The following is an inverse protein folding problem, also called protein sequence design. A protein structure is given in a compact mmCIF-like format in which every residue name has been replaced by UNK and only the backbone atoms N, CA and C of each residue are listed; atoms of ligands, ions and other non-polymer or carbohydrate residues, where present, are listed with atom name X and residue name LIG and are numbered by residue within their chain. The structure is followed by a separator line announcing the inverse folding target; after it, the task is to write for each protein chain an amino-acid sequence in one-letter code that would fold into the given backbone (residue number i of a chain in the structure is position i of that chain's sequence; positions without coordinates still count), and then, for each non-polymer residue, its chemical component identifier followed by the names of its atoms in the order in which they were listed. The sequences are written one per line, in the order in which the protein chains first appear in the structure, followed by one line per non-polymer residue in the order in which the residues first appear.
data_IF_669954703852
#
_entry.id   IF_669954703852
#
_cell.length_a   1.000
_cell.length_b   1.000
_cell.length_c   1.000
_cell.angle_alpha   90.00
_cell.angle_beta   90.00
_cell.angle_gamma   90.00
#
_symmetry.space_group_name_H-M   'P 1'
#
loop_
_entity.id
_entity.type
_entity.pdbx_description
1 polymer ?
#
# COMPACT_ATOMS: atom_id res chain seq x y z
N UNK A 1 2.14 -10.35 41.65
CA UNK A 1 1.72 -11.34 40.49
C UNK A 1 2.30 -10.71 39.42
N UNK A 2 3.31 -11.40 38.81
CA UNK A 2 3.18 -11.33 37.02
C UNK A 2 1.94 -11.21 36.03
N UNK A 3 1.99 -9.70 35.43
CA UNK A 3 0.85 -9.56 34.16
C UNK A 3 1.44 -10.78 33.12
N UNK A 4 -0.11 -11.61 32.77
CA UNK A 4 0.52 -12.20 31.46
C UNK A 4 1.33 -11.40 30.28
N UNK A 5 2.41 -12.36 29.97
CA UNK A 5 3.52 -11.75 28.84
C UNK A 5 2.85 -10.50 27.61
N UNK A 6 1.30 -10.88 26.92
CA UNK A 6 0.67 -9.88 26.04
C UNK A 6 0.29 -8.74 27.57
N UNK A 7 -0.40 -9.28 28.52
CA UNK A 7 -0.83 -7.78 29.29
C UNK A 7 0.56 -6.64 29.35
N UNK A 8 1.90 -6.70 29.33
CA UNK A 8 3.08 -6.39 29.49
C UNK A 8 3.23 -5.15 28.08
N UNK A 9 2.92 -5.69 27.15
CA UNK A 9 3.93 -5.64 25.97
C UNK A 9 2.41 -5.04 24.94
N UNK A 10 1.12 -4.48 25.28
CA UNK A 10 -0.52 -4.29 24.41
C UNK A 10 0.32 -2.77 23.78
N UNK A 11 1.11 -1.97 24.25
CA UNK A 11 1.26 -0.96 23.23
C UNK A 11 2.19 -1.13 22.48
N UNK A 12 3.49 -2.20 22.44
CA UNK A 12 3.86 -2.82 21.23
C UNK A 12 3.17 -3.63 20.29
N UNK A 13 2.39 -4.51 20.86
CA UNK A 13 1.61 -5.08 19.92
C UNK A 13 1.12 -4.39 19.23
N UNK A 14 0.62 -3.53 19.84
CA UNK A 14 -0.21 -2.51 18.89
C UNK A 14 0.28 -0.72 17.80
N UNK A 15 1.30 -0.92 17.96
CA UNK A 15 2.26 -0.24 17.10
C UNK A 15 2.74 -1.27 16.18
N UNK A 16 2.50 -2.85 16.56
CA UNK A 16 3.37 -3.69 15.65
C UNK A 16 2.38 -3.95 14.27
N UNK A 17 0.71 -3.83 15.00
CA UNK A 17 -0.21 -4.41 14.01
C UNK A 17 -0.14 -2.94 13.01
N UNK A 18 0.17 -1.88 12.91
CA UNK A 18 0.50 -0.48 12.33
C UNK A 18 1.88 -0.84 11.14
N UNK A 19 2.73 -0.96 12.33
CA UNK A 19 4.04 -0.57 11.40
C UNK A 19 4.59 -1.98 11.27
N UNK A 20 5.27 -2.35 10.30
CA UNK A 20 5.67 -3.19 9.19
C UNK A 20 6.91 -3.47 8.91
N UNK A 21 7.67 -2.81 9.65
CA UNK A 21 9.20 -2.47 9.51
C UNK A 21 9.75 -1.78 10.62
N UNK A 22 11.14 -2.39 11.24
CA UNK A 22 11.81 -1.88 11.95
C UNK A 22 13.36 -2.02 11.75
N UNK A 23 13.87 -0.95 12.36
CA UNK A 23 15.88 -0.96 12.24
C UNK A 23 15.78 -1.52 13.54
N UNK A 24 16.97 -2.11 13.78
CA UNK A 24 17.84 -2.31 15.53
C UNK A 24 15.96 -1.94 16.41
N UNK A 25 15.00 -3.20 15.92
CA UNK A 25 14.05 -2.91 17.11
C UNK A 25 14.58 -3.43 18.92
N UNK A 26 14.17 -3.05 19.89
CA UNK A 26 14.50 -3.13 21.41
C UNK A 26 14.16 -4.95 21.25
N UNK A 27 14.30 -5.24 22.43
CA UNK A 27 13.97 -6.59 23.20
C UNK A 27 12.49 -6.90 23.33
N UNK A 28 11.84 -5.67 23.49
CA UNK A 28 10.52 -5.72 23.81
C UNK A 28 9.72 -6.11 22.63
N UNK A 29 10.36 -5.20 21.82
CA UNK A 29 9.39 -5.53 20.27
C UNK A 29 9.82 -6.63 19.32
N UNK A 30 11.13 -7.63 19.59
CA UNK A 30 11.46 -8.91 19.13
C UNK A 30 10.71 -9.56 20.21
N UNK A 31 10.73 -10.09 21.56
CA UNK A 31 9.77 -10.62 22.20
C UNK A 31 8.25 -10.60 21.85
N UNK A 32 7.41 -9.55 21.25
CA UNK A 32 5.90 -9.57 20.87
C UNK A 32 6.00 -9.83 19.54
N UNK A 33 6.70 -9.63 18.62
CA UNK A 33 6.26 -9.99 17.55
C UNK A 33 6.71 -11.56 17.26
N UNK A 34 7.68 -12.33 18.42
CA UNK A 34 7.75 -13.68 18.18
C UNK A 34 6.41 -14.39 19.07
N UNK A 35 6.23 -13.59 19.42
CA UNK A 35 4.44 -14.24 20.60
C UNK A 35 3.48 -14.16 19.22
N UNK A 36 3.28 -12.65 18.60
CA UNK A 36 2.56 -12.76 17.65
C UNK A 36 2.85 -13.76 15.90
N UNK A 37 3.77 -13.86 16.23
CA UNK A 37 4.19 -14.99 15.52
C UNK A 37 4.12 -16.34 15.74
N UNK A 38 4.28 -17.08 17.23
CA UNK A 38 3.96 -18.18 17.28
C UNK A 38 2.40 -18.71 17.48
N UNK A 39 1.78 -17.59 17.29
CA UNK A 39 0.01 -17.33 17.34
C UNK A 39 -0.71 -17.57 16.09
N UNK A 40 0.37 -17.41 14.71
CA UNK A 40 0.22 -17.33 13.50
C UNK A 40 -0.58 -15.97 12.96
N UNK A 41 -0.37 -14.98 13.75
CA UNK A 41 -0.77 -13.67 13.77
C UNK A 41 -0.19 -13.06 12.98
N UNK A 42 1.02 -13.17 12.54
CA UNK A 42 1.83 -12.39 11.60
C UNK A 42 2.96 -13.47 11.59
N UNK A 43 3.53 -13.17 10.34
CA UNK A 43 4.95 -14.19 9.49
C UNK A 43 5.79 -13.40 9.90
N UNK A 44 6.67 -13.65 10.44
CA UNK A 44 8.37 -12.87 10.90
C UNK A 44 8.85 -12.61 9.65
N UNK A 45 9.85 -11.75 9.02
CA UNK A 45 10.52 -11.61 8.42
C UNK A 45 12.22 -10.94 9.27
N UNK A 46 13.57 -11.40 9.46
CA UNK A 46 13.97 -11.02 10.28
C UNK A 46 15.52 -11.05 9.04
N UNK A 47 16.08 -10.09 8.92
CA UNK A 47 17.36 -10.18 7.92
C UNK A 47 18.54 -8.68 8.17
N UNK A 48 20.07 -8.89 8.38
CA UNK A 48 20.67 -7.98 8.39
C UNK A 48 21.35 -7.55 7.32
N UNK A 49 21.21 -6.05 7.22
CA UNK A 49 22.39 -5.07 6.52
C UNK A 49 23.27 -4.86 6.97
N UNK A 50 23.81 -4.25 5.99
CA UNK A 50 25.48 -3.17 6.50
C UNK A 50 24.52 -2.06 5.75
N UNK A 51 25.34 -0.96 5.98
CA UNK A 51 26.23 0.12 4.79
C UNK A 51 27.00 0.57 3.84
N UNK A 52 26.83 0.57 2.95
CA UNK A 52 28.17 0.12 2.16
C UNK A 52 29.25 1.33 2.57
N UNK A 53 28.93 2.32 2.56
CA UNK A 53 30.25 3.76 3.02
C UNK A 53 29.29 4.01 4.53
N UNK A 54 29.59 3.52 5.55
CA UNK A 54 28.92 3.73 6.92
C UNK A 54 30.62 4.43 7.81
N UNK A 55 30.30 5.63 8.10
CA UNK A 55 31.63 6.13 8.53
C UNK A 55 31.78 5.54 10.29
N UNK A 56 31.59 4.91 10.72
CA UNK A 56 31.60 4.29 12.32
C UNK A 56 32.45 2.89 11.42
N UNK A 57 32.82 2.51 10.16
CA UNK A 57 33.16 1.36 9.64
C UNK A 57 35.13 1.17 9.78
N UNK A 58 35.48 0.63 10.44
CA UNK A 58 37.37 0.52 9.97
C UNK A 58 37.31 0.52 8.38
N UNK A 59 37.12 0.48 7.42
CA UNK A 59 37.05 0.39 5.81
C UNK A 59 36.88 2.29 5.25
N UNK A 60 35.61 2.78 6.02
CA UNK A 60 35.49 4.57 5.73
C UNK A 60 36.70 5.05 4.98
N UNK A 61 38.19 4.98 5.83
CA UNK A 61 38.82 6.01 5.31
C UNK A 61 39.59 5.91 4.04
N UNK A 62 39.31 3.98 3.70
CA UNK A 62 39.30 3.82 1.98
C UNK A 62 38.64 3.53 1.26
N UNK A 63 37.53 4.41 1.35
CA UNK A 63 36.24 3.86 0.35
C UNK A 63 36.45 4.88 -1.17
N UNK A 64 36.69 3.97 -2.01
CA UNK A 64 36.54 5.54 -3.15
C UNK A 64 35.48 6.15 -3.27
N UNK A 65 33.91 5.68 -2.80
CA UNK A 65 33.18 6.45 -3.13
C UNK A 65 32.55 6.69 -1.38
N UNK A 66 32.54 7.44 -0.86
CA UNK A 66 31.94 7.65 0.84
C UNK A 66 30.46 8.56 0.96
N UNK A 67 30.23 8.35 -0.32
CA UNK A 67 28.74 8.70 -0.40
C UNK A 67 27.70 7.72 -0.61
N UNK A 68 28.13 6.61 -0.84
CA UNK A 68 27.52 5.22 -0.90
C UNK A 68 26.66 4.71 0.72
N UNK A 69 25.72 5.07 0.17
CA UNK A 69 24.44 5.28 1.75
C UNK A 69 23.88 3.82 1.37
N UNK A 70 24.05 2.69 0.21
CA UNK A 70 23.15 1.98 -0.07
C UNK A 70 22.85 0.84 0.93
N UNK A 71 21.77 0.17 1.28
CA UNK A 71 21.97 -1.01 2.04
C UNK A 71 22.03 -2.37 1.85
N UNK A 72 23.14 -3.07 2.04
CA UNK A 72 23.19 -4.18 1.88
C UNK A 72 22.87 -5.70 2.34
N UNK A 73 22.03 -6.67 1.96
CA UNK A 73 21.60 -7.05 2.90
C UNK A 73 22.50 -8.57 2.88
N UNK A 74 22.48 -9.15 4.09
CA UNK A 74 23.25 -9.84 4.66
C UNK A 74 22.23 -11.51 4.58
N UNK A 75 22.60 -12.55 4.25
CA UNK A 75 21.84 -13.52 4.21
C UNK A 75 22.28 -14.13 5.61
N UNK A 76 21.62 -14.86 6.56
CA UNK A 76 21.61 -16.02 7.77
C UNK A 76 22.74 -16.47 7.88
N UNK A 77 23.18 -16.86 6.70
CA UNK A 77 24.51 -18.01 6.71
C UNK A 77 25.06 -17.51 5.60
N UNK A 78 25.81 -16.38 5.80
CA UNK A 78 26.53 -15.34 4.96
C UNK A 78 28.23 -15.93 5.45
N UNK A 79 28.86 -16.54 4.55
CA UNK A 79 30.07 -16.86 5.28
C UNK A 79 31.15 -16.37 4.09
N UNK A 80 31.87 -15.18 4.20
CA UNK A 80 32.61 -14.02 3.63
C UNK A 80 33.70 -14.92 3.03
N UNK A 81 34.15 -15.87 2.99
CA UNK A 81 35.56 -17.12 3.25
C UNK A 81 34.75 -17.84 1.76
N UNK A 82 33.50 -17.97 1.55
CA UNK A 82 32.94 -18.77 0.45
C UNK A 82 31.93 -18.02 -0.74
N UNK A 83 31.37 -16.89 0.25
CA UNK A 83 30.26 -16.06 -0.28
C UNK A 83 30.77 -14.19 -1.02
N UNK A 84 30.81 -14.13 -2.18
CA UNK A 84 31.28 -13.08 -2.80
C UNK A 84 29.58 -11.92 -2.18
N UNK A 85 30.12 -10.68 -1.65
CA UNK A 85 28.90 -10.11 -1.76
C UNK A 85 29.50 -8.26 -1.82
N UNK A 86 28.58 -8.23 -2.89
CA UNK A 86 28.76 -6.47 -3.73
C UNK A 86 27.33 -5.59 -3.52
N UNK A 87 27.76 -4.62 -3.72
CA UNK A 87 27.09 -3.26 -3.18
C UNK A 87 26.43 -3.09 -4.81
N UNK A 88 25.18 -3.12 -4.82
CA UNK A 88 24.57 -3.01 -6.22
C UNK A 88 24.39 -1.88 -6.73
N UNK A 89 24.71 -0.81 -5.42
CA UNK A 89 24.83 0.87 -6.43
C UNK A 89 25.85 1.07 -6.84
N UNK A 90 27.03 0.67 -6.46
CA UNK A 90 28.14 1.44 -6.54
C UNK A 90 29.91 0.23 -7.20
N UNK A 91 28.97 -1.08 -7.42
CA UNK A 91 29.66 -2.46 -7.08
C UNK A 91 30.89 -2.69 -6.67
N UNK A 92 30.91 -2.27 -5.29
CA UNK A 92 31.98 -2.28 -4.29
C UNK A 92 31.92 -3.95 -4.00
N UNK A 93 32.72 -4.44 -3.54
CA UNK A 93 32.69 -6.03 -2.77
C UNK A 93 32.67 -5.26 -1.59
N UNK A 94 32.05 -5.87 -0.28
CA UNK A 94 31.49 -5.07 1.32
C UNK A 94 32.02 -6.90 1.59
N UNK A 95 32.72 -6.54 2.75
CA UNK A 95 33.49 -7.72 3.49
C UNK A 95 32.90 -7.30 5.22
N UNK A 96 32.03 -7.80 5.45
CA UNK A 96 31.54 -7.13 6.99
C UNK A 96 32.11 -7.65 7.59
N UNK A 97 32.80 -9.13 7.89
CA UNK A 97 33.41 -9.55 9.15
C UNK A 97 34.61 -9.19 8.92
N UNK A 98 35.65 -9.14 7.75
CA UNK A 98 36.89 -8.62 7.97
C UNK A 98 36.81 -6.86 8.23
N UNK A 99 36.47 -5.61 7.79
CA UNK A 99 36.16 -4.69 8.14
C UNK A 99 35.01 -4.34 9.36
N UNK A 100 34.60 -5.54 9.98
CA UNK A 100 33.88 -5.15 11.51
C UNK A 100 32.51 -4.09 11.12
N UNK A 101 32.07 -4.52 10.02
CA UNK A 101 31.15 -3.32 9.55
C UNK A 101 30.06 -3.47 10.62
N UNK A 102 29.48 -1.94 10.68
CA UNK A 102 28.18 -2.36 11.63
C UNK A 102 26.69 -2.76 11.12
N UNK A 103 26.26 -3.87 11.41
CA UNK A 103 25.25 -4.78 11.17
C UNK A 103 23.66 -4.21 11.92
N UNK A 104 22.94 -4.00 10.87
CA UNK A 104 21.47 -3.71 11.58
C UNK A 104 20.73 -4.58 11.06
N UNK A 105 19.87 -4.81 12.37
CA UNK A 105 18.88 -5.93 12.70
C UNK A 105 17.45 -5.31 11.97
N UNK A 106 16.91 -5.73 10.74
CA UNK A 106 15.72 -5.50 10.22
C UNK A 106 14.60 -6.65 10.49
N UNK A 107 13.73 -6.05 11.19
CA UNK A 107 12.60 -7.11 11.61
C UNK A 107 11.59 -6.72 11.04
N UNK A 108 10.75 -7.11 10.46
CA UNK A 108 9.56 -6.92 9.41
C UNK A 108 8.78 -7.95 9.69
N UNK A 109 7.45 -7.39 9.39
CA UNK A 109 5.99 -8.68 9.51
C UNK A 109 4.91 -8.45 8.48
N UNK A 110 4.31 -9.61 8.55
CA UNK A 110 3.26 -9.17 7.39
C UNK A 110 2.22 -10.05 8.30
N UNK A 111 1.41 -9.56 8.06
CA UNK A 111 -0.01 -9.75 9.13
C UNK A 111 -0.78 -10.71 8.16
N UNK A 112 -1.23 -11.87 9.15
CA UNK A 112 -1.77 -13.23 8.88
C UNK A 112 -3.38 -12.75 8.67
N UNK A 113 -3.96 -11.51 8.04
CA UNK A 113 -5.47 -11.35 8.30
C UNK A 113 -6.54 -12.25 8.16
N UNK A 114 -6.08 -13.55 7.44
CA UNK A 114 -7.23 -14.76 7.90
C UNK A 114 -7.05 -15.26 9.12
N UNK A 115 -5.84 -15.63 9.35
CA UNK A 115 -5.85 -16.20 10.92
C UNK A 115 -6.38 -15.22 11.99
N UNK A 116 -6.04 -13.75 11.71
CA UNK A 116 -7.01 -13.10 12.78
C UNK A 116 -8.50 -12.73 12.44
N UNK A 117 -8.64 -12.74 11.46
CA UNK A 117 -10.39 -12.76 11.21
C UNK A 117 -10.88 -14.37 11.90
N UNK A 118 -10.35 -15.64 11.84
CA UNK A 118 -10.85 -16.66 12.08
C UNK A 118 -10.44 -16.67 13.27
N UNK A 119 -9.83 -16.20 14.19
CA UNK A 119 -9.94 -15.77 15.73
C UNK A 119 -10.54 -15.49 16.13
N UNK A 120 -10.83 -14.05 15.66
CA UNK A 120 -12.00 -12.79 15.79
C UNK A 120 -13.64 -13.30 15.53
N UNK A 121 -13.68 -14.53 14.80
CA UNK A 121 -15.12 -14.92 14.27
C UNK A 121 -14.95 -15.95 15.51
N UNK A 122 -13.87 -16.52 16.07
CA UNK A 122 -14.26 -17.94 17.05
C UNK A 122 -14.60 -17.21 18.75
N UNK A 123 -14.41 -15.69 18.58
CA UNK A 123 -14.67 -15.15 20.11
C UNK A 123 -16.14 -14.62 19.68
N UNK A 124 -16.73 -14.60 18.79
CA UNK A 124 -18.68 -14.65 18.23
C UNK A 124 -19.31 -15.67 18.89
N UNK A 125 -18.27 -16.60 18.97
CA UNK A 125 -19.12 -17.91 19.08
C UNK A 125 -19.98 -18.04 20.26
N UNK A 126 -21.27 -18.38 20.31
CA UNK A 126 -22.25 -18.12 21.40
C UNK A 126 -22.74 -16.88 21.32
N UNK A 127 -22.34 -15.82 20.42
CA UNK A 127 -23.48 -14.67 19.97
C UNK A 127 -24.29 -15.06 18.79
N UNK A 128 -25.76 -13.86 19.08
CA UNK A 128 -25.95 -14.54 17.09
C UNK A 128 -25.93 -12.65 16.91
N UNK A 129 -25.07 -13.33 15.48
CA UNK A 129 -24.06 -12.53 14.71
C UNK A 129 -24.34 -12.75 13.39
N UNK A 130 -24.25 -11.60 12.37
CA UNK A 130 -24.37 -11.94 10.91
C UNK A 130 -22.71 -11.07 10.50
N UNK A 131 -22.12 -11.54 9.26
CA UNK A 131 -21.36 -10.84 8.35
C UNK A 131 -21.83 -10.17 7.41
N UNK A 132 -22.04 -8.92 7.38
CA UNK A 132 -22.40 -7.86 6.26
C UNK A 132 -21.66 -7.56 5.51
N UNK A 133 -20.37 -7.76 5.70
CA UNK A 133 -19.12 -7.73 4.94
C UNK A 133 -17.72 -8.19 5.28
N UNK A 134 -16.74 -8.00 4.78
CA UNK A 134 -15.65 -8.31 5.33
C UNK A 134 -14.59 -7.20 6.19
N UNK A 135 -14.63 -7.48 7.36
CA UNK A 135 -14.45 -6.63 8.52
C UNK A 135 -15.56 -5.83 9.05
N UNK A 136 -16.65 -6.50 8.53
CA UNK A 136 -17.91 -5.81 9.66
C UNK A 136 -19.09 -6.69 9.83
N UNK A 137 -19.40 -6.95 10.99
CA UNK A 137 -20.51 -7.45 12.10
C UNK A 137 -21.40 -7.30 12.90
N UNK A 138 -22.58 -7.46 12.58
CA UNK A 138 -23.64 -7.00 13.42
C UNK A 138 -24.10 -7.87 14.03
N UNK A 139 -24.04 -8.13 15.33
CA UNK A 139 -23.97 -8.40 16.51
C UNK A 139 -25.71 -8.10 17.51
N UNK A 140 -26.36 -9.13 17.68
CA UNK A 140 -27.49 -8.81 18.61
C UNK A 140 -26.89 -8.92 19.83
N UNK A 141 -27.05 -7.69 20.31
CA UNK A 141 -26.72 -8.13 22.49
C UNK A 141 -27.74 -7.17 22.87
N UNK A 142 -28.15 -7.88 24.12
CA UNK A 142 -29.60 -6.73 24.58
C UNK A 142 -30.12 -6.35 24.13
N UNK A 143 -30.93 -6.92 23.14
CA UNK A 143 -32.26 -6.63 22.26
C UNK A 143 -31.45 -5.42 21.55
N UNK A 144 -30.12 -4.82 21.16
CA UNK A 144 -29.93 -4.13 20.34
C UNK A 144 -29.40 -4.54 19.29
N UNK A 145 -28.71 -4.10 18.32
CA UNK A 145 -28.12 -4.47 17.27
C UNK A 145 -26.80 -3.62 17.02
N UNK A 146 -25.84 -4.74 17.80
CA UNK A 146 -24.05 -3.61 17.36
C UNK A 146 -23.25 -4.15 16.64
N UNK A 147 -23.01 -3.05 15.43
CA UNK A 147 -22.23 -3.06 14.48
C UNK A 147 -20.66 -2.44 15.03
N UNK A 148 -20.15 -4.21 15.12
CA UNK A 148 -18.62 -4.07 15.13
C UNK A 148 -17.95 -4.06 13.86
N UNK A 149 -16.74 -3.06 13.42
CA UNK A 149 -16.58 -2.51 12.28
C UNK A 149 -14.37 -2.72 12.54
N UNK A 150 -13.97 -3.44 11.54
CA UNK A 150 -12.72 -3.31 11.43
C UNK A 150 -12.42 -2.55 10.38
N UNK A 151 -11.80 -1.53 10.56
CA UNK A 151 -11.25 -0.64 9.14
C UNK A 151 -10.71 -1.08 8.08
N UNK A 152 -9.19 -1.72 8.61
CA UNK A 152 -8.26 -2.07 7.80
C UNK A 152 -8.56 -3.76 7.30
N UNK A 153 -9.69 -4.36 7.83
CA UNK A 153 -10.39 -5.24 6.97
C UNK A 153 -11.16 -5.27 6.22
N UNK A 154 -11.93 -3.77 6.45
CA UNK A 154 -13.28 -3.43 5.07
C UNK A 154 -12.72 -2.74 3.95
N UNK A 155 -13.11 -3.63 2.88
CA UNK A 155 -13.10 -3.66 1.54
C UNK A 155 -14.41 -2.22 1.17
N UNK A 156 -15.31 -2.41 1.54
CA UNK A 156 -16.19 -1.69 1.26
C UNK A 156 -16.58 -0.41 1.71
N UNK A 157 -15.60 0.88 1.68
CA UNK A 157 -15.84 1.62 2.90
C UNK A 157 -17.31 2.82 2.60
N UNK A 158 -18.51 2.77 2.34
CA UNK A 158 -19.75 2.81 2.25
C UNK A 158 -20.13 2.53 4.07
N UNK A 159 -19.55 1.66 4.13
CA UNK A 159 -20.03 0.99 6.15
C UNK A 159 -19.82 2.27 7.18
N UNK A 160 -18.37 2.80 6.59
CA UNK A 160 -17.47 4.27 7.59
C UNK A 160 -17.96 5.07 6.95
N UNK A 161 -19.49 5.16 6.77
CA UNK A 161 -20.53 6.84 6.48
C UNK A 161 -20.43 7.36 7.49
N UNK A 162 -20.75 8.32 8.01
CA UNK A 162 -21.93 8.73 9.17
C UNK A 162 -23.02 8.43 9.34
N UNK A 163 -23.59 8.38 7.80
CA UNK A 163 -25.19 7.91 7.94
C UNK A 163 -25.26 6.68 8.49
N UNK A 164 -24.25 5.29 8.03
CA UNK A 164 -24.53 4.52 8.30
C UNK A 164 -23.95 3.82 9.73
N UNK A 165 -23.12 4.51 10.47
CA UNK A 165 -23.00 4.63 11.63
C UNK A 165 -23.63 5.07 12.49
N UNK A 166 -24.27 6.38 11.76
CA UNK A 166 -25.26 6.61 12.92
C UNK A 166 -26.29 5.73 12.92
N UNK A 167 -27.05 4.80 12.09
CA UNK A 167 -27.92 3.62 11.86
C UNK A 167 -28.26 2.96 13.16
N UNK A 168 -26.88 2.41 13.96
CA UNK A 168 -27.01 1.18 15.21
C UNK A 168 -25.59 2.00 15.95
N UNK A 169 -25.54 1.08 16.85
CA UNK A 169 -24.70 1.36 18.16
C UNK A 169 -23.43 0.81 17.51
N UNK A 170 -22.28 1.36 17.24
CA UNK A 170 -21.26 1.51 16.02
C UNK A 170 -19.51 1.00 17.46
N UNK A 171 -19.10 0.13 17.54
CA UNK A 171 -17.82 -0.11 17.66
C UNK A 171 -16.98 -0.38 16.87
N UNK A 172 -16.06 0.92 16.56
CA UNK A 172 -14.63 -0.07 15.81
C UNK A 172 -13.40 -0.43 16.52
N UNK A 173 -12.95 -1.49 16.05
CA UNK A 173 -11.84 -2.53 16.46
C UNK A 173 -10.74 -2.17 15.19
N UNK A 174 -9.48 -1.68 15.84
CA UNK A 174 -8.57 -0.81 14.89
C UNK A 174 -6.95 -1.23 15.56
N UNK A 175 -6.07 -2.03 13.92
CA UNK A 175 -4.98 -2.00 14.25
C UNK A 175 -4.57 -0.98 14.53
N UNK A 176 -3.74 -0.70 16.20
CA UNK A 176 -3.29 0.59 16.32
C UNK A 176 -4.08 1.60 16.61
N UNK A 177 -3.66 2.78 17.08
CA UNK A 177 -4.30 3.60 16.99
C UNK A 177 -4.38 4.70 15.52
N UNK A 178 -4.97 4.23 14.93
CA UNK A 178 -5.40 4.59 13.82
C UNK A 178 -6.21 6.24 14.05
N UNK A 179 -5.68 7.16 13.41
CA UNK A 179 -6.51 8.35 13.72
C UNK A 179 -7.65 8.69 12.58
N UNK A 180 -8.49 7.96 12.74
CA UNK A 180 -9.84 7.63 11.77
C UNK A 180 -10.48 9.05 11.83
N UNK A 181 -10.55 9.79 11.02
CA UNK A 181 -10.61 11.05 10.86
C UNK A 181 -12.02 11.63 10.46
N UNK A 182 -12.58 10.91 11.88
CA UNK A 182 -14.23 10.74 11.44
C UNK A 182 -15.05 11.68 12.76
N UNK A 183 -16.15 12.21 11.89
CA UNK A 183 -17.10 13.76 12.63
C UNK A 183 -17.54 13.02 13.74
N UNK A 184 -17.59 11.92 14.52
CA UNK A 184 -18.42 11.11 15.42
C UNK A 184 -17.51 10.71 16.73
N UNK A 185 -18.74 10.44 17.64
CA UNK A 185 -17.69 9.76 18.98
C UNK A 185 -17.87 8.84 18.94
N UNK A 186 -17.01 8.34 18.19
CA UNK A 186 -16.70 6.58 17.65
C UNK A 186 -16.47 5.57 19.31
N UNK A 187 -17.18 4.62 19.52
CA UNK A 187 -16.30 4.05 20.57
C UNK A 187 -15.49 2.97 19.57
N UNK A 188 -14.01 3.46 19.83
CA UNK A 188 -13.21 2.73 19.45
C UNK A 188 -12.29 1.88 20.34
N UNK A 189 -12.05 0.58 19.70
CA UNK A 189 -11.35 -0.18 21.06
C UNK A 189 -9.84 -1.51 19.85
N UNK A 190 -8.67 -1.03 21.11
CA UNK A 190 -7.66 -1.51 19.95
C UNK A 190 -7.70 -3.06 19.92
N UNK A 191 -7.53 -3.77 19.08
CA UNK A 191 -7.58 -5.26 18.53
C UNK A 191 -6.50 -5.95 20.03
N UNK A 192 -5.25 -5.17 20.04
CA UNK A 192 -3.93 -5.74 20.78
C UNK A 192 -4.89 -5.64 22.34
N UNK A 193 -6.06 -4.90 22.47
CA UNK A 193 -6.88 -5.13 23.76
C UNK A 193 -7.45 -6.37 24.20
N UNK A 194 -8.08 -6.67 22.86
CA UNK A 194 -8.75 -8.02 22.56
C UNK A 194 -7.75 -9.21 22.69
N UNK A 195 -6.78 -8.88 21.97
CA UNK A 195 -5.20 -10.13 21.95
C UNK A 195 -5.23 -10.52 22.93
N UNK A 196 -5.04 -9.35 23.77
CA UNK A 196 -4.19 -9.66 25.56
C UNK A 196 -4.76 -9.49 26.32
N UNK A 197 -6.42 -9.35 26.39
CA UNK A 197 -7.89 -10.07 27.44
C UNK A 197 -7.32 -8.59 28.37
N UNK A 198 -6.99 -7.38 28.01
CA UNK A 198 -7.40 -6.52 28.90
C UNK A 198 -8.92 -6.01 28.64
N UNK A 199 -9.50 -6.15 27.79
CA UNK A 199 -11.00 -5.86 27.61
C UNK A 199 -11.64 -7.44 26.56
N UNK A 200 -12.80 -7.94 27.00
CA UNK A 200 -13.93 -9.09 26.72
C UNK A 200 -14.69 -8.30 25.85
N UNK A 201 -14.87 -9.41 24.78
CA UNK A 201 -15.92 -8.90 23.86
C UNK A 201 -17.19 -8.22 24.35
N UNK A 202 -17.72 -9.12 25.36
CA UNK A 202 -18.77 -9.07 25.97
C UNK A 202 -18.38 -7.80 27.01
N UNK A 203 -17.52 -7.13 27.36
CA UNK A 203 -17.40 -5.91 28.03
C UNK A 203 -17.81 -4.83 27.06
N UNK A 204 -16.92 -4.88 25.92
CA UNK A 204 -16.97 -4.30 25.00
C UNK A 204 -18.30 -3.85 24.36
N UNK A 205 -19.09 -5.26 23.73
CA UNK A 205 -20.55 -4.61 23.60
C UNK A 205 -21.29 -3.97 24.64
N UNK A 206 -21.47 -4.46 25.76
CA UNK A 206 -22.26 -3.20 27.13
C UNK A 206 -21.50 -2.12 27.16
N UNK A 207 -20.50 -1.84 26.92
CA UNK A 207 -20.23 -0.14 26.93
C UNK A 207 -20.62 0.59 25.75
N UNK A 208 -20.34 -0.15 24.47
CA UNK A 208 -21.13 0.20 23.34
C UNK A 208 -22.94 0.06 23.58
N UNK A 209 -23.70 -0.64 24.19
CA UNK A 209 -24.84 -0.67 24.31
C UNK A 209 -24.91 0.49 25.33
N UNK A 210 -24.31 0.87 26.17
CA UNK A 210 -24.54 1.64 27.40
C UNK A 210 -23.96 3.36 26.44
N UNK A 211 -22.73 3.69 25.53
CA UNK A 211 -22.61 4.58 24.82
C UNK A 211 -23.46 5.42 23.85
N UNK A 212 -24.56 4.25 23.67
CA UNK A 212 -25.77 3.92 21.99
C UNK A 212 -24.75 4.40 20.68
N UNK A 213 -25.85 5.15 20.29
CA UNK A 213 -25.41 5.55 18.92
C UNK A 213 -24.69 6.70 18.59
N UNK A 214 -23.53 6.77 18.16
CA UNK A 214 -22.72 7.06 17.59
C UNK A 214 -23.01 9.12 17.86
N UNK A 215 -22.69 9.79 18.50
CA UNK A 215 -23.48 10.73 18.25
C UNK A 215 -21.82 11.86 17.60
N UNK A 216 -22.73 12.97 17.01
CA UNK A 216 -21.87 14.27 16.50
C UNK A 216 -20.99 14.71 17.38
N UNK A 217 -19.46 15.27 17.11
CA UNK A 217 -18.53 15.91 17.59
C UNK A 217 -19.53 17.65 17.88
N UNK A 218 -19.16 17.62 19.30
CA UNK A 218 -19.80 19.22 19.47
C UNK A 218 -18.43 20.09 18.69
N UNK A 219 -19.33 21.51 17.97
CA UNK A 219 -18.49 22.66 17.21
C UNK A 219 -17.91 22.39 15.89
N UNK A 220 -18.11 20.99 15.19
CA UNK A 220 -17.52 20.94 14.52
C UNK A 220 -18.37 21.57 13.16
N UNK A 221 -17.79 22.61 12.69
CA UNK A 221 -18.15 23.34 11.58
C UNK A 221 -18.09 21.98 10.41
N UNK A 222 -18.97 21.78 9.74
CA UNK A 222 -19.34 21.13 8.42
C UNK A 222 -18.19 21.59 7.00
N UNK A 223 -18.31 23.02 7.45
CA UNK A 223 -17.51 23.80 6.44
C UNK A 223 -15.49 23.35 6.21
N UNK A 224 -15.20 22.90 7.32
CA UNK A 224 -13.86 22.73 7.96
C UNK A 224 -13.29 21.55 7.49
N UNK A 225 -14.15 20.36 7.60
CA UNK A 225 -13.50 18.84 6.68
C UNK A 225 -13.79 19.20 5.68
N UNK A 226 -12.95 18.20 4.57
CA UNK A 226 -13.39 17.53 3.44
C UNK A 226 -14.93 16.71 3.72
N UNK A 227 -15.71 17.30 3.45
CA UNK A 227 -17.14 16.90 3.34
C UNK A 227 -16.79 16.12 2.09
N UNK A 228 -16.78 14.97 2.19
CA UNK A 228 -16.83 14.00 1.29
C UNK A 228 -18.03 13.94 1.33
N UNK A 229 -19.16 14.63 0.06
CA UNK A 229 -20.76 14.43 -0.05
C UNK A 229 -20.85 12.87 -0.13
N UNK A 230 -21.92 12.34 0.30
CA UNK A 230 -22.77 11.56 -0.30
C UNK A 230 -22.44 11.46 -1.79
N UNK A 231 -21.50 10.87 -2.30
CA UNK A 231 -21.56 10.48 -3.76
C UNK A 231 -22.62 9.94 -4.03
N UNK A 232 -24.05 10.56 -4.40
CA UNK A 232 -24.39 9.64 -5.65
C UNK A 232 -23.66 8.59 -6.16
N UNK A 233 -23.83 8.00 -6.52
CA UNK A 233 -22.37 6.57 -7.37
C UNK A 233 -23.29 7.53 -9.00
N UNK A 234 -23.11 9.13 -9.20
CA UNK A 234 -22.13 8.90 -10.57
C UNK A 234 -21.07 8.17 -10.67
N UNK A 235 -20.81 7.56 -11.23
CA UNK A 235 -20.48 6.89 -12.15
C UNK A 235 -18.64 7.49 -12.40
N UNK A 236 -17.70 7.33 -11.76
CA UNK A 236 -16.73 8.00 -11.49
C UNK A 236 -16.54 8.96 -13.08
N UNK A 237 -16.85 10.69 -13.47
CA UNK A 237 -17.20 11.43 -14.74
C UNK A 237 -15.83 10.23 -15.60
N UNK A 238 -16.03 9.96 -16.54
CA UNK A 238 -14.78 9.39 -17.30
C UNK A 238 -14.17 10.62 -17.56
N UNK A 239 -12.42 11.08 -17.01
CA UNK A 239 -11.84 11.39 -17.17
C UNK A 239 -11.44 11.25 -18.96
N UNK A 240 -11.68 12.13 -19.27
CA UNK A 240 -11.24 12.01 -20.93
C UNK A 240 -10.74 12.99 -20.84
N UNK A 241 -9.20 12.24 -21.39
CA UNK A 241 -8.00 12.44 -21.70
C UNK A 241 -7.96 12.86 -22.98
N UNK A 242 -7.61 14.04 -23.96
CA UNK A 242 -7.77 14.29 -25.20
C UNK A 242 -6.25 14.41 -25.90
N UNK A 243 -6.31 12.93 -26.36
CA UNK A 243 -4.68 12.48 -26.85
C UNK A 243 -4.49 13.54 -28.61
N UNK A 244 -3.95 13.86 -28.44
CA UNK A 244 -3.08 14.61 -29.99
C UNK A 244 -2.00 14.69 -30.15
N UNK A 245 -1.47 14.67 -31.56
CA UNK A 245 0.00 13.85 -31.83
C UNK A 245 0.21 14.70 -32.85
N UNK A 246 1.49 15.78 -32.95
CA UNK A 246 1.67 16.67 -33.66
C UNK A 246 3.32 16.70 -34.16
N UNK A 247 3.94 16.78 -34.81
CA UNK A 247 5.40 17.52 -35.71
C UNK A 247 6.04 16.33 -34.43
N UNK A 248 5.80 14.99 -34.24
CA UNK A 248 6.72 13.73 -33.61
C UNK A 248 6.44 14.17 -32.00
N UNK A 249 5.55 15.36 -30.80
CA UNK A 249 5.05 15.25 -30.18
C UNK A 249 3.71 15.09 -30.14
N UNK A 250 3.93 14.53 -28.27
CA UNK A 250 2.43 13.83 -27.86
C UNK A 250 2.15 15.08 -27.19
N UNK A 251 0.80 15.71 -27.12
CA UNK A 251 -0.09 16.00 -26.02
C UNK A 251 -1.07 15.26 -25.45
N UNK A 252 -1.52 15.36 -24.51
CA UNK A 252 -2.47 15.26 -23.77
C UNK A 252 -3.55 16.28 -22.91
N UNK A 253 -4.55 16.76 -23.42
CA UNK A 253 -5.42 18.12 -23.35
C UNK A 253 -4.68 19.51 -23.01
N UNK A 254 -3.83 19.35 -24.25
CA UNK A 254 -2.76 20.42 -24.97
C UNK A 254 -1.73 20.49 -24.13
N UNK A 255 -1.02 20.03 -23.14
CA UNK A 255 0.07 19.33 -22.18
C UNK A 255 0.59 18.29 -22.99
N UNK A 256 2.34 18.87 -23.44
CA UNK A 256 3.60 18.40 -24.03
C UNK A 256 3.58 17.37 -22.92
N UNK A 257 2.94 15.82 -23.23
CA UNK A 257 3.46 14.74 -22.43
C UNK A 257 5.34 14.38 -22.89
N UNK A 258 5.74 14.08 -23.70
CA UNK A 258 6.51 13.30 -24.85
C UNK A 258 6.61 14.56 -25.67
N UNK A 259 8.31 14.94 -25.62
CA UNK A 259 9.04 16.29 -26.33
C UNK A 259 9.38 15.21 -27.99
N UNK A 260 9.76 16.20 -28.85
CA UNK A 260 10.42 15.50 -29.87
C UNK A 260 11.73 15.14 -30.14
N UNK A 261 12.24 15.62 -28.85
CA UNK A 261 13.79 14.84 -28.42
C UNK A 261 13.71 13.77 -28.17
N UNK A 262 12.72 12.66 -27.48
CA UNK A 262 12.15 11.95 -27.19
C UNK A 262 12.14 10.42 -27.89
N UNK A 263 13.05 10.27 -28.94
CA UNK A 263 13.05 9.74 -29.90
C UNK A 263 12.63 8.27 -29.51
N UNK A 264 13.13 7.32 -28.56
CA UNK A 264 12.52 6.29 -28.10
C UNK A 264 11.63 5.64 -27.50
N UNK A 265 10.90 6.99 -26.35
CA UNK A 265 9.60 7.33 -25.74
C UNK A 265 8.48 7.38 -27.03
N UNK A 266 8.83 8.22 -27.89
CA UNK A 266 8.04 8.34 -29.11
C UNK A 266 7.54 7.11 -30.14
N UNK A 267 9.08 6.38 -30.07
CA UNK A 267 8.70 5.28 -31.22
C UNK A 267 7.97 4.21 -30.13
N UNK A 268 8.21 3.72 -29.17
CA UNK A 268 7.43 2.89 -28.01
C UNK A 268 6.22 3.54 -28.41
N UNK A 269 5.36 4.74 -27.59
CA UNK A 269 4.10 5.24 -28.01
C UNK A 269 3.65 4.42 -29.10
N UNK A 270 4.10 5.02 -30.59
CA UNK A 270 3.61 5.27 -31.42
C UNK A 270 3.30 3.56 -31.76
N UNK A 271 3.76 2.25 -31.26
CA UNK A 271 3.41 0.96 -31.57
C UNK A 271 2.41 0.78 -30.39
N UNK A 272 2.26 1.43 -29.02
CA UNK A 272 1.16 1.35 -28.44
C UNK A 272 -0.38 2.11 -29.54
N UNK A 273 0.01 3.13 -29.86
CA UNK A 273 -1.34 3.64 -30.66
C UNK A 273 -1.61 3.18 -31.65
N UNK A 274 -0.64 2.63 -32.51
CA UNK A 274 -1.33 1.82 -33.68
C UNK A 274 -1.68 0.29 -33.04
N UNK A 275 -1.71 0.11 -32.11
CA UNK A 275 -2.37 -1.37 -31.68
C UNK A 275 -3.62 -0.70 -31.09
N UNK A 276 -3.73 0.69 -30.21
CA UNK A 276 -5.41 1.01 -29.74
C UNK A 276 -6.25 1.50 -31.25
N UNK A 277 -5.57 2.24 -32.21
CA UNK A 277 -6.23 2.45 -33.58
C UNK A 277 -6.60 1.41 -34.35
N UNK A 278 -5.84 0.29 -34.14
CA UNK A 278 -6.12 -0.65 -35.29
C UNK A 278 -7.46 -1.64 -33.76
N UNK A 279 -7.78 -1.68 -32.60
CA UNK A 279 -8.20 -2.45 -31.71
C UNK A 279 -10.13 -1.58 -31.85
N UNK A 280 -9.66 -0.15 -31.68
CA UNK A 280 -11.01 1.29 -31.95
C UNK A 280 -11.63 0.80 -33.50
N UNK A 281 -10.84 0.35 -34.25
CA UNK A 281 -11.64 0.46 -35.95
C UNK A 281 -11.91 -0.89 -36.42
N UNK A 282 -11.33 -2.09 -35.35
CA UNK A 282 -11.84 -3.05 -35.45
C UNK A 282 -13.34 -3.47 -34.40
N UNK A 283 -13.49 -2.48 -33.37
CA UNK A 283 -14.72 -2.90 -32.13
C UNK A 283 -14.27 -3.78 -31.20
N UNK A 284 -13.03 -4.66 -31.03
CA UNK A 284 -12.59 -5.66 -30.34
C UNK A 284 -12.21 -4.86 -28.96
N UNK A 285 -11.82 -5.99 -28.03
CA UNK A 285 -10.97 -5.74 -27.27
C UNK A 285 -9.71 -5.18 -27.01
N UNK A 286 -9.45 -4.06 -26.19
CA UNK A 286 -8.52 -3.41 -26.45
C UNK A 286 -7.39 -4.34 -26.18
N UNK A 287 -6.13 -4.50 -26.75
CA UNK A 287 -4.89 -5.86 -26.30
C UNK A 287 -4.33 -5.40 -25.96
N UNK A 288 -3.75 -5.58 -24.72
CA UNK A 288 -2.63 -5.21 -23.97
C UNK A 288 -1.25 -6.16 -24.55
N UNK A 289 -0.21 -5.48 -24.87
CA UNK A 289 1.53 -6.03 -25.26
C UNK A 289 2.43 -5.48 -24.94
N UNK A 290 2.94 -7.28 -24.97
CA UNK A 290 4.25 -7.77 -23.61
C UNK A 290 4.88 -6.54 -24.34
N UNK A 291 6.46 -6.71 -22.92
CA UNK A 291 7.46 -6.07 -23.63
C UNK A 291 8.40 -6.87 -25.08
N UNK A 292 8.41 -7.78 -25.06
CA UNK A 292 8.69 -8.79 -26.28
C UNK A 292 7.85 -8.42 -27.61
N UNK A 293 6.61 -8.08 -27.68
CA UNK A 293 5.95 -7.82 -28.72
C UNK A 293 6.54 -6.47 -29.19
N UNK A 294 6.69 -5.39 -28.29
CA UNK A 294 6.76 -4.16 -28.72
C UNK A 294 8.14 -3.86 -28.73
N UNK A 295 9.35 -5.03 -28.40
CA UNK A 295 10.74 -4.84 -28.54
C UNK A 295 10.67 -5.63 -29.94
N UNK A 296 9.90 -6.79 -30.08
CA UNK A 296 10.18 -7.07 -31.86
C UNK A 296 9.74 -6.03 -32.87
N UNK A 297 8.51 -5.54 -32.33
CA UNK A 297 7.94 -4.42 -33.37
C UNK A 297 9.00 -3.23 -33.75
N UNK A 298 9.92 -3.03 -32.63
CA UNK A 298 11.19 -1.70 -32.69
C UNK A 298 12.31 -2.33 -33.49
N UNK A 299 12.48 -3.70 -33.54
CA UNK A 299 13.86 -4.47 -33.65
C UNK A 299 15.22 -4.10 -32.56
N UNK A 300 14.55 -4.17 -31.15
CA UNK A 300 15.09 -3.96 -30.11
C UNK A 300 15.54 -5.13 -29.53
N UNK A 301 16.81 -5.69 -29.33
CA UNK A 301 17.37 -6.64 -28.55
C UNK A 301 17.00 -7.12 -27.12
N UNK A 302 17.21 -5.72 -25.83
CA UNK A 302 16.76 -5.73 -24.60
C UNK A 302 15.48 -5.17 -24.15
N UNK A 303 14.70 -6.23 -24.03
CA UNK A 303 12.97 -5.45 -24.05
C UNK A 303 13.15 -4.93 -22.61
N UNK A 304 14.12 -5.22 -21.34
CA UNK A 304 13.91 -4.65 -20.40
C UNK A 304 14.16 -3.44 -20.23
N UNK A 305 15.51 -3.28 -20.58
CA UNK A 305 16.15 -2.08 -20.58
C UNK A 305 15.43 -0.77 -21.60
N UNK A 306 15.40 -1.14 -22.59
CA UNK A 306 15.12 -0.68 -23.78
C UNK A 306 13.23 -0.44 -23.93
N UNK A 307 12.50 -1.06 -23.43
CA UNK A 307 11.34 -0.92 -23.18
C UNK A 307 10.40 -1.11 -22.02
N UNK A 308 10.65 -1.79 -21.36
CA UNK A 308 10.13 -1.62 -19.83
C UNK A 308 10.64 -0.69 -19.03
N UNK A 309 11.85 -0.30 -18.78
CA UNK A 309 12.65 1.10 -18.29
C UNK A 309 11.84 2.46 -18.74
N UNK A 310 11.93 2.55 -20.40
CA UNK A 310 11.16 3.46 -20.87
C UNK A 310 9.58 3.77 -20.12
N UNK A 311 8.71 2.48 -20.49
CA UNK A 311 7.37 2.66 -20.29
C UNK A 311 7.33 3.46 -18.86
N UNK A 312 7.54 2.52 -17.81
CA UNK A 312 7.54 2.58 -16.68
C UNK A 312 7.80 4.27 -16.34
N UNK A 313 9.07 4.57 -17.05
CA UNK A 313 9.30 6.58 -16.70
C UNK A 313 8.38 7.06 -17.44
N UNK A 314 8.12 6.95 -18.81
CA UNK A 314 6.86 7.66 -19.18
C UNK A 314 6.10 7.76 -18.75
N UNK A 315 4.66 6.32 -17.44
CA UNK A 315 4.13 6.31 -16.94
C UNK A 315 4.12 7.44 -15.67
N UNK A 316 5.11 7.46 -15.15
CA UNK A 316 5.21 8.21 -14.00
C UNK A 316 5.41 10.16 -14.53
N UNK A 317 6.18 9.89 -15.75
CA UNK A 317 6.46 11.74 -16.23
C UNK A 317 5.36 11.79 -16.90
N UNK A 318 4.29 11.49 -17.23
CA UNK A 318 2.64 11.55 -17.96
C UNK A 318 2.33 12.33 -16.55
N UNK A 319 1.82 11.08 -15.57
CA UNK A 319 1.13 11.40 -14.56
C UNK A 319 1.51 12.62 -13.50
N UNK A 320 2.83 13.01 -13.65
CA UNK A 320 3.49 14.54 -12.44
C UNK A 320 3.15 15.16 -13.52
N UNK A 321 3.18 15.60 -14.54
CA UNK A 321 2.99 16.68 -15.73
C UNK A 321 1.43 16.79 -15.80
N UNK A 322 0.95 16.02 -15.95
CA UNK A 322 -0.49 16.28 -15.88
C UNK A 322 -1.43 16.59 -15.18
N UNK A 323 -0.67 16.10 -13.68
CA UNK A 323 -1.50 16.45 -12.40
C UNK A 323 -1.37 17.81 -11.88
N UNK A 324 0.55 18.18 -12.64
CA UNK A 324 0.80 19.39 -11.76
C UNK A 324 0.40 20.68 -13.21
N UNK A 325 -0.13 20.55 -14.12
CA UNK A 325 -0.18 21.09 -15.37
C UNK A 325 -2.14 21.08 -15.50
N UNK A 326 -2.69 20.55 -15.09
CA UNK A 326 -4.82 19.81 -15.06
C UNK A 326 -5.01 20.26 -13.81
N UNK A 327 -4.11 19.94 -12.56
CA UNK A 327 -4.90 20.17 -11.69
C UNK A 327 -5.50 18.94 -10.98
N UNK A 328 -5.54 18.03 -11.86
CA UNK A 328 -6.23 16.62 -11.91
C UNK A 328 -6.00 15.32 -10.90
N UNK A 329 -6.59 14.61 -10.74
CA UNK A 329 -5.89 13.97 -10.10
C UNK A 329 -5.67 12.25 -10.71
N UNK A 330 -4.59 12.87 -11.64
CA UNK A 330 -3.82 11.81 -12.78
C UNK A 330 -3.05 10.55 -12.11
N UNK A 331 -3.54 9.47 -11.96
CA UNK A 331 -2.73 8.13 -12.12
C UNK A 331 -2.05 7.97 -12.96
N UNK A 332 -1.05 6.90 -13.08
CA UNK A 332 -0.30 6.15 -13.59
C UNK A 332 -0.26 5.70 -14.83
N UNK A 333 -1.57 4.97 -14.84
CA UNK A 333 -2.30 4.03 -15.55
C UNK A 333 -3.42 5.10 -16.27
N UNK A 334 -3.51 6.33 -16.18
CA UNK A 334 -4.41 6.91 -16.28
C UNK A 334 -4.01 7.15 -18.46
N UNK A 335 -2.68 7.25 -18.82
CA UNK A 335 -2.78 7.38 -20.42
C UNK A 335 -1.95 5.87 -20.38
N UNK A 336 -1.00 5.21 -20.13
CA UNK A 336 -0.67 3.93 -20.38
C UNK A 336 -0.91 3.25 -19.64
N UNK A 337 -1.83 1.91 -19.46
CA UNK A 337 -2.15 1.02 -18.77
C UNK A 337 -1.39 -0.03 -18.18
N UNK A 338 -0.95 -0.10 -17.48
CA UNK A 338 -0.01 -1.23 -17.47
C UNK A 338 -0.97 -2.55 -16.50
N UNK A 339 -1.05 -3.88 -16.95
CA UNK A 339 -1.01 -5.03 -16.62
C UNK A 339 -0.27 -6.19 -16.26
N UNK A 340 0.16 -6.47 -14.48
CA UNK A 340 0.94 -7.48 -14.32
C UNK A 340 0.68 -9.10 -15.37
N UNK A 341 1.97 -9.00 -15.76
CA UNK A 341 2.11 -10.13 -16.89
C UNK A 341 1.58 -9.94 -17.91
N UNK A 342 0.53 -9.13 -18.16
CA UNK A 342 -0.11 -8.80 -19.40
C UNK A 342 0.69 -7.99 -20.83
N UNK A 343 1.08 -7.13 -19.86
CA UNK A 343 1.93 -6.16 -20.77
C UNK A 343 1.42 -4.47 -20.42
N UNK A 344 1.61 -3.51 -21.31
CA UNK A 344 1.30 -2.64 -22.02
C UNK A 344 0.54 -1.79 -22.72
N UNK A 345 -0.74 -0.77 -22.95
CA UNK A 345 -1.65 -0.42 -23.78
C UNK A 345 -2.16 1.01 -23.45
N UNK A 346 -2.02 1.60 -24.26
CA UNK A 346 -3.05 3.07 -24.16
C UNK A 346 -4.28 2.96 -23.58
N UNK A 347 -4.50 3.42 -22.77
CA UNK A 347 -6.13 3.30 -21.36
C UNK A 347 -7.15 3.71 -22.28
N UNK A 348 -8.04 2.32 -22.76
CA UNK A 348 -9.15 3.41 -23.30
C UNK A 348 -10.27 3.89 -22.60
N UNK A 349 -10.58 3.37 -21.06
CA UNK A 349 -11.16 3.89 -20.76
C UNK A 349 -11.65 5.49 -20.07
N UNK A 350 -10.08 6.03 -20.65
CA UNK A 350 -9.88 7.88 -20.23
C UNK A 350 -9.49 8.40 -21.23
N UNK A 351 -8.68 7.72 -22.31
CA UNK A 351 -7.99 8.37 -23.61
C UNK A 351 -9.51 8.17 -24.79
N UNK A 352 -9.25 9.64 -25.12
CA UNK A 352 -9.86 9.85 -26.25
C UNK A 352 -9.56 10.80 -27.60
N UNK A 353 -9.48 10.00 -28.41
CA UNK A 353 -8.60 10.96 -29.98
C UNK A 353 -9.35 11.94 -30.08
N UNK A 354 -8.80 13.15 -30.38
CA UNK A 354 -9.12 14.50 -30.76
C UNK A 354 -9.17 14.42 -32.25
N UNK A 355 -9.83 14.62 -32.91
CA UNK A 355 -9.64 14.81 -34.45
C UNK A 355 -8.83 15.83 -34.17
N UNK A 356 -7.82 15.92 -35.43
CA UNK A 356 -7.19 16.21 -36.27
C UNK A 356 -7.45 17.82 -37.12
#
# INVERSE_FOLDING_TARGET
MELPFCRKHSQDIDTMLVNRSWVDPDENYIDAAEYLNQIDFVKLEKHYFVICANDLDLDFPNIQNPYCKNEVIISHDFDEECDDLACEDCGRDIFPNTYKKQRYLVLSIKLNTEKIINWFEKLLTGLIWEKAANGIYHISFKSKIVSIIIPTLCTDKSYLTVDRLRTNVAVLITFGKEDLKILLSLYTVSMADLICEHQTLNQILSEAVEKGVPELLPNVSFQAFPYVPLQETTLPEKKILRLKVEDNTIYVNDVEIIGKQATSSIRIFRVLLKQFLRDLEAAKEYKFLSIIQIADSLGIEDPEQQVRRPLNRMQKTIAEKLAGTLGLNIKRDDVIQACNWSGYRINPSTINLSAS
#
